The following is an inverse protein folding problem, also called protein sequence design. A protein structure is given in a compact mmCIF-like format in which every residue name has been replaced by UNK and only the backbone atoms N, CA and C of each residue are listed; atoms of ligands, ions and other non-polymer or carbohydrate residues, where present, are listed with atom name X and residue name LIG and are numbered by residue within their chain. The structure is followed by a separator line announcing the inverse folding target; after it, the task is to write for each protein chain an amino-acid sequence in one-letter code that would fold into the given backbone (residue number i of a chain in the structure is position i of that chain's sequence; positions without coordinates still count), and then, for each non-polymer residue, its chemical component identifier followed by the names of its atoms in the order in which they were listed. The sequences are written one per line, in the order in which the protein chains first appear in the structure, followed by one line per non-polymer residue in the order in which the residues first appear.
data_IF_002197326395
#
_entry.id   IF_002197326395
#
_cell.length_a   1.000
_cell.length_b   1.000
_cell.length_c   1.000
_cell.angle_alpha   90.00
_cell.angle_beta   90.00
_cell.angle_gamma   90.00
#
_symmetry.space_group_name_H-M   'P 1'
#
loop_
_entity.id
_entity.type
_entity.pdbx_description
1 polymer ?
#
# COMPACT_ATOMS: atom_id res chain seq x y z
N UNK A 1 1.44 12.11 -3.87
CA UNK A 1 0.40 12.51 -4.51
C UNK A 1 -0.19 11.03 -5.08
N UNK A 2 -1.87 11.25 -4.64
CA UNK A 2 -2.70 10.19 -5.79
C UNK A 2 -2.40 10.24 -7.03
N UNK A 3 -2.15 9.38 -8.23
CA UNK A 3 -2.39 9.14 -9.28
C UNK A 3 -1.83 8.45 -10.35
N UNK A 4 -1.24 7.35 -9.63
CA UNK A 4 -0.30 6.22 -10.12
C UNK A 4 -1.77 5.54 -11.68
N UNK A 5 -1.12 5.62 -12.27
CA UNK A 5 -1.91 4.57 -14.02
C UNK A 5 -2.23 3.23 -13.32
N UNK A 6 -2.86 2.75 -13.75
CA UNK A 6 -3.23 0.96 -13.22
C UNK A 6 -2.26 -0.11 -13.96
N UNK A 7 -1.92 0.87 -14.64
CA UNK A 7 -0.55 0.02 -14.91
C UNK A 7 0.90 -0.03 -14.01
N UNK A 8 0.79 1.41 -13.64
CA UNK A 8 1.87 1.39 -12.48
C UNK A 8 1.50 0.35 -11.32
N UNK A 9 0.43 0.61 -10.92
CA UNK A 9 -0.71 -0.31 -10.05
C UNK A 9 -0.01 -2.15 -9.74
N UNK A 10 -0.63 -2.33 -11.24
CA UNK A 10 -0.32 -3.92 -11.44
C UNK A 10 1.03 -4.21 -11.10
N UNK A 11 2.50 -3.13 -12.16
CA UNK A 11 3.64 -3.66 -11.78
C UNK A 11 3.62 -3.45 -10.67
N UNK A 12 3.56 -2.43 -9.68
CA UNK A 12 3.59 -2.48 -8.02
C UNK A 12 3.52 -3.79 -7.66
N UNK A 13 1.96 -4.12 -7.51
CA UNK A 13 1.23 -5.40 -7.03
C UNK A 13 2.67 -6.73 -7.60
N UNK A 14 2.89 -6.67 -8.45
CA UNK A 14 3.17 -7.76 -8.71
C UNK A 14 5.09 -7.99 -8.14
N UNK A 15 5.57 -6.99 -8.46
CA UNK A 15 6.99 -6.59 -7.74
C UNK A 15 7.02 -6.96 -6.14
N UNK A 16 5.57 -6.01 -5.32
CA UNK A 16 5.20 -6.54 -3.65
C UNK A 16 5.22 -7.78 -3.73
N UNK A 17 4.08 -8.47 -4.05
CA UNK A 17 3.73 -9.81 -4.01
C UNK A 17 4.59 -10.51 -4.28
N UNK A 18 5.61 -10.75 -5.26
CA UNK A 18 6.87 -11.43 -5.83
C UNK A 18 6.00 -12.49 -7.07
N UNK A 19 4.72 -11.99 -7.80
CA UNK A 19 3.97 -12.47 -8.65
C UNK A 19 4.62 -12.95 -9.75
N UNK A 20 5.21 -14.00 -10.64
CA UNK A 20 5.25 -14.39 -11.70
C UNK A 20 4.82 -13.98 -13.08
N UNK A 21 3.52 -13.41 -13.11
CA UNK A 21 3.02 -12.91 -13.76
C UNK A 21 1.71 -11.59 -13.71
N UNK A 22 1.79 -10.71 -14.50
CA UNK A 22 0.64 -9.59 -14.15
C UNK A 22 -0.51 -10.21 -14.23
N UNK A 23 -1.43 -9.69 -13.22
CA UNK A 23 -2.70 -10.12 -12.59
C UNK A 23 -3.75 -9.76 -13.48
N UNK A 24 -5.16 -10.37 -13.85
CA UNK A 24 -6.20 -9.67 -14.32
C UNK A 24 -6.58 -8.47 -14.04
N UNK A 25 -6.56 -7.22 -14.81
CA UNK A 25 -6.94 -6.00 -13.97
C UNK A 25 -7.89 -5.49 -12.69
N UNK A 26 -8.99 -6.65 -12.69
CA UNK A 26 -10.04 -6.67 -11.56
C UNK A 26 -9.03 -7.20 -10.51
N UNK A 27 -8.57 -8.48 -10.66
CA UNK A 27 -7.65 -8.96 -9.82
C UNK A 27 -6.60 -8.46 -9.04
N UNK A 28 -5.94 -7.00 -10.01
CA UNK A 28 -5.01 -6.55 -9.39
C UNK A 28 -5.37 -5.34 -8.42
N UNK A 29 -6.56 -4.95 -8.97
CA UNK A 29 -7.46 -3.46 -8.48
C UNK A 29 -7.80 -4.48 -6.83
N UNK A 30 -8.18 -5.64 -6.53
CA UNK A 30 -8.57 -5.99 -5.55
C UNK A 30 -7.41 -6.29 -4.50
N UNK A 31 -6.15 -7.01 -5.12
CA UNK A 31 -4.57 -7.38 -4.53
C UNK A 31 -4.23 -5.65 -3.84
N UNK A 32 -4.22 -4.92 -4.72
CA UNK A 32 -3.60 -3.17 -4.19
C UNK A 32 -4.76 -3.02 -3.32
N UNK A 33 -6.12 -2.71 -3.05
CA UNK A 33 -6.90 -2.56 -2.04
C UNK A 33 -6.29 -3.37 -0.57
N UNK A 34 -6.42 -4.93 -0.91
CA UNK A 34 -5.95 -5.59 0.20
C UNK A 34 -4.48 -5.23 1.13
N UNK A 35 -3.36 -4.90 0.30
CA UNK A 35 -2.21 -4.36 0.54
C UNK A 35 -2.38 -3.15 1.14
N UNK A 36 -2.94 -2.16 0.65
CA UNK A 36 -3.26 -0.39 0.93
C UNK A 36 -3.49 -1.22 2.77
N UNK A 37 -5.11 -1.74 2.57
CA UNK A 37 -5.40 -2.15 4.03
C UNK A 37 -4.46 -2.96 5.03
N UNK A 38 -3.76 -3.52 4.83
CA UNK A 38 -2.57 -4.04 5.67
C UNK A 38 -1.70 -2.96 6.09
N UNK A 39 -1.44 -2.66 4.66
CA UNK A 39 -0.15 -1.07 5.17
C UNK A 39 -1.03 -0.20 6.29
N UNK A 40 -1.76 0.32 6.17
CA UNK A 40 -2.76 1.01 7.11
C UNK A 40 -2.62 0.75 8.26
N UNK A 41 -3.44 -0.65 8.52
CA UNK A 41 -3.30 -1.56 9.75
C UNK A 41 -1.81 -1.05 10.54
N UNK A 42 -1.02 -1.91 10.00
CA UNK A 42 0.53 -1.28 10.66
C UNK A 42 0.92 0.04 10.67
N UNK A 43 0.34 1.15 9.70
CA UNK A 43 0.66 2.37 10.03
C UNK A 43 -0.41 2.71 11.07
N UNK A 44 -0.71 2.49 11.72
CA UNK A 44 -2.86 3.01 12.29
C UNK A 44 -2.09 2.52 13.64
N UNK A 45 -1.46 1.28 14.16
CA UNK A 45 -0.57 0.14 15.20
C UNK A 45 0.09 1.26 15.83
N UNK A 46 1.49 1.47 14.71
CA UNK A 46 2.35 2.90 14.48
C UNK A 46 1.77 4.36 15.63
N UNK A 47 1.08 4.43 15.08
CA UNK A 47 0.63 5.83 15.31
C UNK A 47 0.01 6.07 16.97
N UNK A 48 -1.07 4.46 17.19
CA UNK A 48 -1.16 4.93 18.40
C UNK A 48 -0.06 4.27 19.79
N UNK A 49 0.61 3.97 19.28
CA UNK A 49 2.30 4.29 19.97
C UNK A 49 2.88 5.00 20.59
N UNK A 50 2.47 6.02 18.99
CA UNK A 50 3.74 6.92 18.89
C UNK A 50 3.33 8.34 20.24
N UNK A 51 4.58 8.95 21.18
CA UNK A 51 4.20 9.79 22.11
C UNK A 51 4.24 11.02 21.51
N UNK A 52 4.87 11.65 20.46
CA UNK A 52 5.83 12.27 20.35
C UNK A 52 5.39 12.61 18.46
N UNK A 53 5.11 13.90 18.08
CA UNK A 53 4.82 14.39 16.74
C UNK A 53 6.28 15.50 16.68
N UNK A 54 6.98 15.10 15.75
CA UNK A 54 8.21 15.80 15.35
C UNK A 54 8.37 16.43 13.47
N UNK A 55 7.56 17.89 13.57
CA UNK A 55 7.42 18.40 11.88
C UNK A 55 6.35 17.54 10.98
N UNK A 56 5.27 17.89 12.04
CA UNK A 56 4.19 17.12 11.67
C UNK A 56 4.37 15.44 11.18
N UNK A 57 4.97 15.24 11.74
CA UNK A 57 5.32 13.43 11.41
C UNK A 57 5.55 12.98 13.04
N UNK A 58 4.29 12.04 12.72
CA UNK A 58 4.25 11.28 14.30
C UNK A 58 5.09 10.38 14.04
N UNK A 59 6.13 10.27 15.32
CA UNK A 59 7.49 9.47 15.73
C UNK A 59 7.22 8.09 16.36
#
# INVERSE_FOLDING_TARGET
KGGAEKDQVAQMICYLLQLDKKPQADAADALAIAVCHAHMRVSLARMAGATAVRRGRVR
#
